data_IF_873052896267
#
_entry.id   IF_873052896267
#
_cell.length_a   1.000
_cell.length_b   1.000
_cell.length_c   1.000
_cell.angle_alpha   90.00
_cell.angle_beta   90.00
_cell.angle_gamma   90.00
#
_symmetry.space_group_name_H-M   'P 1'
#
loop_
_entity.id
_entity.type
_entity.pdbx_description
1 polymer ?
#
# COMPACT_ATOMS: atom_id res chain seq x y z
N UNK A 1 11.62 4.48 -22.77
CA UNK A 1 11.14 4.44 -21.59
C UNK A 1 10.32 3.45 -20.54
N UNK A 2 11.14 3.30 -19.10
CA UNK A 2 10.34 2.43 -18.66
C UNK A 2 8.99 2.33 -17.65
N UNK A 3 8.57 1.74 -17.48
CA UNK A 3 7.17 1.47 -16.84
C UNK A 3 6.87 2.54 -15.92
N UNK A 4 8.32 2.58 -14.63
CA UNK A 4 8.38 3.82 -13.75
C UNK A 4 8.15 5.21 -14.54
N UNK A 5 8.83 5.97 -15.07
CA UNK A 5 8.73 7.07 -15.81
C UNK A 5 6.81 6.95 -16.61
N UNK A 6 6.45 6.02 -16.93
CA UNK A 6 5.11 6.40 -17.60
C UNK A 6 4.19 6.38 -16.89
N UNK A 7 4.22 5.35 -15.39
CA UNK A 7 3.74 5.87 -14.71
C UNK A 7 3.67 7.21 -13.95
N UNK A 8 5.27 7.78 -13.36
CA UNK A 8 4.90 8.82 -12.79
C UNK A 8 4.49 10.17 -13.77
N UNK A 9 4.89 9.87 -14.87
CA UNK A 9 3.62 11.06 -16.40
C UNK A 9 2.35 11.12 -16.01
N UNK A 10 1.78 9.78 -15.81
CA UNK A 10 0.11 9.68 -15.98
C UNK A 10 -0.12 10.07 -14.64
N UNK A 11 0.61 10.62 -13.60
CA UNK A 11 0.17 10.32 -11.90
C UNK A 11 0.22 11.72 -11.39
N UNK A 12 1.29 12.43 -12.27
CA UNK A 12 1.74 14.15 -11.92
C UNK A 12 0.53 15.17 -12.30
N UNK A 13 -0.73 14.93 -12.83
CA UNK A 13 -1.91 15.68 -12.81
C UNK A 13 -2.48 15.18 -11.72
N UNK A 14 -2.29 14.03 -11.06
CA UNK A 14 -3.53 13.38 -10.32
C UNK A 14 -2.77 13.68 -8.88
N UNK A 15 -1.64 13.78 -8.48
CA UNK A 15 -1.38 13.74 -7.58
C UNK A 15 -0.13 14.05 -7.04
N UNK A 16 0.16 15.12 -5.56
CA UNK A 16 1.32 15.60 -5.50
C UNK A 16 2.53 14.13 -4.95
N UNK A 17 2.25 13.40 -4.52
CA UNK A 17 3.17 12.21 -4.25
C UNK A 17 2.95 10.63 -5.53
N UNK A 18 2.86 11.46 -6.91
CA UNK A 18 3.24 10.42 -7.84
C UNK A 18 4.12 9.69 -8.10
N UNK A 19 5.76 10.54 -7.54
CA UNK A 19 6.30 9.22 -7.85
C UNK A 19 6.67 8.09 -6.93
N UNK A 20 6.41 8.31 -5.53
CA UNK A 20 5.75 7.24 -4.35
C UNK A 20 4.82 6.31 -4.71
N UNK A 21 3.62 6.70 -5.72
CA UNK A 21 2.45 6.31 -5.82
C UNK A 21 3.10 5.13 -7.16
N UNK A 22 3.85 6.02 -7.81
CA UNK A 22 4.49 5.15 -9.17
C UNK A 22 5.32 3.84 -8.82
N UNK A 23 6.15 4.18 -7.87
CA UNK A 23 6.79 3.02 -7.03
C UNK A 23 6.46 1.70 -6.52
N UNK A 24 5.30 2.17 -5.92
CA UNK A 24 4.56 1.56 -5.26
C UNK A 24 3.41 0.64 -6.46
N UNK A 25 2.49 1.24 -7.97
CA UNK A 25 2.31 0.36 -8.90
C UNK A 25 2.94 -0.30 -9.33
N UNK A 26 4.32 -0.21 -9.47
CA UNK A 26 5.68 -1.13 -10.22
C UNK A 26 5.85 -2.16 -9.73
N UNK A 27 6.13 -1.97 -8.52
CA UNK A 27 6.01 -3.17 -7.37
C UNK A 27 5.04 -4.22 -7.41
N UNK A 28 4.00 -3.63 -7.24
CA UNK A 28 2.65 -4.12 -7.64
C UNK A 28 2.48 -5.63 -8.52
N UNK A 29 2.73 -4.78 -9.86
CA UNK A 29 2.24 -5.10 -11.34
C UNK A 29 3.75 -5.83 -11.81
N UNK A 30 4.89 -5.88 -10.78
CA UNK A 30 6.11 -6.76 -10.89
C UNK A 30 6.69 -7.56 -9.97
N UNK A 31 5.91 -7.30 -9.37
CA UNK A 31 6.79 -8.27 -7.94
C UNK A 31 8.37 -7.88 -7.63
N UNK A 32 8.41 -6.57 -7.68
CA UNK A 32 9.31 -6.22 -7.58
C UNK A 32 9.94 -5.57 -6.14
N UNK A 33 10.72 -5.87 -5.18
CA UNK A 33 10.98 -4.86 -4.42
C UNK A 33 10.87 -3.61 -4.67
N UNK A 34 9.83 -2.70 -3.54
CA UNK A 34 9.81 -1.22 -4.28
C UNK A 34 11.61 -0.25 -3.97
N UNK A 35 12.27 -0.80 -3.40
CA UNK A 35 13.72 -0.23 -3.30
C UNK A 35 14.30 -0.43 -4.53
N UNK A 36 14.43 -1.47 -5.32
CA UNK A 36 15.09 -2.02 -6.64
C UNK A 36 14.04 -1.48 -7.76
N UNK A 37 13.04 -0.64 -7.71
CA UNK A 37 12.64 -0.90 -8.92
C UNK A 37 13.39 0.44 -9.61
N UNK A 38 14.05 1.34 -9.15
CA UNK A 38 15.29 2.78 -10.02
C UNK A 38 16.06 1.32 -10.21
N UNK A 39 16.55 0.15 -9.50
CA UNK A 39 17.70 -0.11 -10.29
C UNK A 39 16.98 -1.61 -11.48
N UNK A 40 16.02 -2.03 -11.35
CA UNK A 40 15.85 -3.15 -12.60
C UNK A 40 15.18 -2.28 -13.27
N UNK A 41 14.98 -1.11 -13.21
CA UNK A 41 14.04 -0.46 -14.55
C UNK A 41 13.61 -0.78 -15.62
N UNK A 42 11.93 -1.81 -14.85
CA UNK A 42 11.45 -3.04 -16.02
C UNK A 42 10.88 -1.96 -17.13
N UNK A 43 11.36 -2.42 -18.24
CA UNK A 43 10.79 -1.52 -19.11
C UNK A 43 8.77 -1.90 -19.44
N UNK A 44 8.47 -0.82 -20.25
CA UNK A 44 7.45 -0.61 -20.67
C UNK A 44 6.87 -1.63 -21.91
N UNK A 45 6.05 -2.93 -21.40
CA UNK A 45 5.45 -3.70 -22.03
C UNK A 45 4.18 -2.85 -22.47
N UNK A 46 3.27 -3.68 -23.29
CA UNK A 46 2.18 -3.54 -23.28
C UNK A 46 1.38 -3.92 -22.57
N UNK A 47 1.13 -5.34 -21.92
CA UNK A 47 0.48 -5.34 -20.65
C UNK A 47 0.89 -4.42 -19.42
N UNK A 48 1.77 -4.07 -19.39
CA UNK A 48 2.09 -3.13 -17.97
C UNK A 48 1.68 -1.90 -18.39
N UNK A 49 1.76 -1.25 -19.81
CA UNK A 49 1.15 -0.31 -20.08
C UNK A 49 -0.71 -0.19 -19.78
N UNK A 50 -1.62 -1.13 -20.06
CA UNK A 50 -2.67 -1.37 -19.90
C UNK A 50 -2.77 -1.00 -18.26
N UNK A 51 -2.16 -2.02 -17.33
CA UNK A 51 -2.46 -2.19 -16.25
C UNK A 51 -2.14 -1.11 -15.82
N UNK A 52 -1.14 -0.08 -16.03
CA UNK A 52 -1.04 1.44 -15.40
C UNK A 52 -2.12 2.53 -15.77
N UNK A 53 -2.61 2.36 -17.36
CA UNK A 53 -3.62 3.27 -17.56
C UNK A 53 -5.02 2.83 -16.99
N UNK A 54 -4.99 1.55 -16.48
CA UNK A 54 -6.20 1.05 -15.81
C UNK A 54 -6.13 1.92 -14.04
N UNK A 55 -5.10 1.97 -13.94
CA UNK A 55 -4.86 2.52 -12.09
C UNK A 55 -4.84 4.03 -12.43
N UNK A 56 -4.31 4.66 -13.37
CA UNK A 56 -4.47 5.83 -13.31
C UNK A 56 -5.46 6.16 -13.51
N UNK A 57 -6.29 5.71 -14.24
CA UNK A 57 -8.08 5.94 -14.75
C UNK A 57 -8.69 6.43 -13.85
N UNK A 58 -8.45 5.46 -12.43
CA UNK A 58 -9.39 4.67 -11.12
C UNK A 58 -8.84 6.44 -10.01
N UNK A 59 -7.67 5.93 -10.26
CA UNK A 59 -6.99 7.10 -9.15
C UNK A 59 -7.40 8.62 -9.55
N UNK A 60 -7.25 8.80 -10.88
CA UNK A 60 -8.01 9.84 -11.62
C UNK A 60 -9.66 10.66 -11.25
N UNK A 61 -10.34 9.31 -10.92
CA UNK A 61 -11.40 9.64 -10.26
C UNK A 61 -11.70 9.91 -9.30
N UNK A 62 -10.35 10.03 -8.03
CA UNK A 62 -10.33 9.72 -6.56
C UNK A 62 -10.50 8.60 -5.93
N UNK A 63 -10.17 7.62 -6.49
CA UNK A 63 -10.59 6.71 -5.96
C UNK A 63 -8.87 6.59 -5.29
N UNK A 64 -9.03 6.13 -3.72
CA UNK A 64 -7.29 5.70 -3.30
C UNK A 64 -6.74 4.37 -3.62
N UNK A 65 -5.63 4.50 -3.64
CA UNK A 65 -4.73 3.89 -4.59
C UNK A 65 -4.59 2.39 -3.49
N UNK A 66 -4.96 2.60 -2.62
CA UNK A 66 -5.05 1.33 -1.51
C UNK A 66 -6.21 0.88 -1.82
N UNK A 67 -7.31 1.18 -2.10
CA UNK A 67 -8.76 0.64 -2.94
C UNK A 67 -7.89 -0.07 -4.06
N UNK A 68 -7.49 0.57 -4.96
CA UNK A 68 -7.41 0.23 -6.28
C UNK A 68 -6.14 -1.12 -6.34
N UNK A 69 -5.58 -1.08 -5.50
CA UNK A 69 -4.80 -2.34 -5.25
C UNK A 69 -5.21 -3.39 -4.50
N UNK A 70 -6.06 -3.40 -3.37
CA UNK A 70 -6.93 -4.32 -2.95
C UNK A 70 -5.95 -4.77 -1.35
N UNK A 71 -5.07 -4.41 -1.37
CA UNK A 71 -3.51 -4.70 0.05
C UNK A 71 -2.90 -3.38 0.27
N UNK A 72 -2.55 -3.26 1.24
CA UNK A 72 -1.94 -2.52 1.92
C UNK A 72 -0.80 -2.75 3.37
N UNK A 73 0.50 -2.27 3.02
CA UNK A 73 1.17 -2.88 3.94
C UNK A 73 1.08 -1.51 5.35
N UNK A 74 1.23 -2.89 6.61
CA UNK A 74 0.69 -1.90 7.68
C UNK A 74 1.45 -2.76 8.92
N UNK A 75 2.59 -2.35 9.53
CA UNK A 75 3.70 -2.58 10.77
C UNK A 75 4.47 -3.56 10.11
N UNK A 76 4.26 -3.42 8.71
CA UNK A 76 5.63 -4.39 7.79
C UNK A 76 4.45 -5.78 7.26
N UNK A 77 3.34 -5.89 7.58
CA UNK A 77 2.26 -6.91 7.63
C UNK A 77 1.51 -6.39 6.19
N UNK A 78 1.22 -7.20 5.42
CA UNK A 78 -0.17 -7.31 4.24
C UNK A 78 -1.18 -6.97 4.53
N UNK A 79 -1.88 -6.30 4.27
CA UNK A 79 -3.75 -6.29 4.67
C UNK A 79 -4.00 -6.32 3.46
N UNK A 80 -5.62 -6.68 3.27
CA UNK A 80 -6.36 -6.28 2.42
C UNK A 80 -7.07 -4.98 2.89
N UNK A 81 -7.58 -4.44 1.92
CA UNK A 81 -8.13 -3.19 1.84
C UNK A 81 -9.55 -3.30 0.59
N UNK A 82 -10.57 -3.22 1.12
CA UNK A 82 -12.05 -2.97 0.70
C UNK A 82 -12.45 -2.21 1.09
N UNK A 83 -13.87 -1.21 0.42
CA UNK A 83 -14.44 -0.23 0.63
C UNK A 83 -15.57 -0.03 1.99
N UNK A 84 -15.48 -1.38 2.46
CA UNK A 84 -16.24 -1.91 3.70
C UNK A 84 -15.37 -1.44 5.29
N UNK A 85 -13.68 -1.21 4.73
CA UNK A 85 -13.31 -0.67 5.78
C UNK A 85 -12.36 0.69 5.83
N UNK A 86 -11.78 1.31 6.99
CA UNK A 86 -10.66 2.12 6.50
C UNK A 86 -9.69 1.53 6.38
N UNK A 87 -8.74 2.37 5.89
CA UNK A 87 -7.35 1.92 4.72
C UNK A 87 -6.86 2.31 6.19
N UNK A 88 -6.01 1.37 7.03
CA UNK A 88 -4.79 1.30 7.83
C UNK A 88 -3.73 2.75 7.47
N UNK A 89 -3.41 3.65 8.41
CA UNK A 89 -2.89 4.95 7.95
C UNK A 89 -1.97 4.73 9.20
N UNK A 90 -0.53 5.40 8.41
CA UNK A 90 0.70 5.45 9.49
C UNK A 90 0.61 5.80 10.83
N UNK A 91 -0.21 6.52 11.29
CA UNK A 91 -0.50 7.10 12.00
C UNK A 91 -0.33 6.47 13.32
N UNK A 92 -1.47 5.43 13.35
CA UNK A 92 -1.94 4.11 13.73
C UNK A 92 -1.05 3.52 14.59
N UNK A 93 0.38 3.50 13.60
CA UNK A 93 1.39 2.38 13.50
C UNK A 93 2.05 2.95 15.09
N UNK A 94 2.16 4.10 15.41
CA UNK A 94 2.64 4.37 16.73
C UNK A 94 2.08 3.93 18.17
N UNK A 95 0.68 3.93 17.39
CA UNK A 95 0.12 3.15 18.78
C UNK A 95 0.50 1.86 18.96
N UNK A 96 0.23 1.25 17.71
CA UNK A 96 0.73 -0.18 17.71
C UNK A 96 2.45 -0.42 18.46
N UNK A 97 2.61 0.09 18.57
CA UNK A 97 4.45 0.63 18.90
C UNK A 97 4.25 0.58 20.34
N UNK A 98 3.76 1.87 20.45
CA UNK A 98 3.08 2.12 22.17
C UNK A 98 2.68 0.29 23.03
N UNK A 99 1.44 0.13 22.23
CA UNK A 99 0.93 -1.32 22.66
C UNK A 99 1.84 -2.40 22.88
N UNK A 100 2.91 -2.78 21.93
CA UNK A 100 3.82 -3.96 22.08
C UNK A 100 5.30 -3.30 23.05
N UNK A 101 5.13 -2.18 23.35
CA UNK A 101 6.06 -1.93 24.43
C UNK A 101 5.28 -2.05 25.61
N UNK A 102 4.06 -1.93 26.05
CA UNK A 102 3.55 -2.31 27.48
C UNK A 102 3.25 -3.72 27.28
N UNK A 103 3.31 -4.49 26.37
CA UNK A 103 2.82 -5.81 26.04
C UNK A 103 1.67 -6.58 26.83
N UNK A 104 1.15 -7.84 26.99
CA UNK A 104 -0.01 -8.13 27.56
C UNK A 104 0.32 -9.82 27.11
N UNK A 105 -1.15 -10.63 27.59
CA UNK A 105 -1.76 -11.69 26.87
C UNK A 105 -2.52 -11.93 26.23
N UNK A 106 -3.66 -10.78 26.45
CA UNK A 106 -5.28 -10.79 26.13
C UNK A 106 -4.85 -9.34 25.36
N UNK A 107 -5.90 -9.29 24.11
CA UNK A 107 -6.09 -8.43 23.51
C UNK A 107 -7.28 -7.84 23.04
N UNK A 108 -7.84 -6.65 23.07
CA UNK A 108 -9.61 -6.86 22.52
C UNK A 108 -9.41 -5.61 21.83
N UNK A 109 -9.66 -5.74 20.61
CA UNK A 109 -9.54 -4.73 19.48
C UNK A 109 -10.97 -4.66 18.82
N UNK A 110 -11.90 -3.30 19.52
CA UNK A 110 -13.50 -2.86 19.16
C UNK A 110 -12.92 -2.01 17.99
N UNK A 111 -14.27 -2.24 17.49
CA UNK A 111 -14.27 -1.67 15.91
C UNK A 111 -12.84 -2.29 15.26
N UNK A 112 -12.39 -2.96 15.21
CA UNK A 112 -11.29 -2.96 14.27
C UNK A 112 -11.38 -3.37 12.76
N UNK A 113 -11.91 -2.94 12.20
CA UNK A 113 -11.83 -2.39 10.60
C UNK A 113 -11.21 -3.53 9.71
N UNK A 114 -9.94 -3.18 9.11
CA UNK A 114 -9.17 -4.64 8.61
C UNK A 114 -8.68 -5.45 9.65
N UNK A 115 -8.98 -5.48 11.14
CA UNK A 115 -7.94 -5.99 11.99
C UNK A 115 -6.45 -5.86 12.16
N UNK A 116 -6.01 -4.33 11.36
CA UNK A 116 -4.51 -4.56 11.11
C UNK A 116 -3.93 -4.14 12.73
N UNK A 117 -4.56 -3.57 13.55
CA UNK A 117 -4.08 -3.04 14.73
C UNK A 117 -3.95 -5.15 16.08
N UNK A 118 -5.25 -4.98 15.81
CA UNK A 118 -5.37 -6.45 16.78
C UNK A 118 -4.10 -7.84 15.64
N UNK A 119 -4.29 -7.94 14.51
CA UNK A 119 -3.35 -9.01 13.78
C UNK A 119 -2.28 -8.73 14.23
N UNK A 120 -1.65 -7.40 13.83
CA UNK A 120 -0.37 -6.49 14.16
C UNK A 120 0.36 -7.10 15.29
N UNK A 121 -0.48 -6.81 16.55
CA UNK A 121 -0.36 -7.22 17.76
C UNK A 121 -0.19 -8.48 18.39
N UNK A 122 -0.99 -9.46 17.86
CA UNK A 122 -0.98 -10.50 18.09
C UNK A 122 0.57 -11.35 17.40
N UNK A 123 0.52 -10.75 15.76
CA UNK A 123 1.59 -11.70 15.05
C UNK A 123 3.05 -10.89 16.22
N UNK A 124 3.46 -9.74 16.39
CA UNK A 124 4.49 -8.71 16.32
C UNK A 124 4.78 -9.48 18.00
N UNK A 125 3.93 -9.45 18.90
CA UNK A 125 3.97 -8.85 20.53
C UNK A 125 3.55 -10.40 21.12
N UNK A 126 3.25 -11.50 20.34
CA UNK A 126 2.99 -12.15 21.19
C UNK A 126 1.46 -12.38 22.10
N UNK A 127 0.59 -11.62 21.67
CA UNK A 127 -0.83 -11.49 22.30
C UNK A 127 -1.63 -12.50 22.36
#
# INVERSE_FOLDING_TARGET
MTALEYAEELLSPVTEEHEAEARIIISDLTALPIGRINIEAPPLSAALKESIDGIAKRRAQGEPLQYILGKWEFMGLPFYTRHCALIPRQDTETLCEEALSIGGRTLLDLCCGTGCIGVSLAKLGGF
#
